data_IF_471343290741
#
_entry.id   IF_471343290741
#
_cell.length_a   1.000
_cell.length_b   1.000
_cell.length_c   1.000
_cell.angle_alpha   90.00
_cell.angle_beta   90.00
_cell.angle_gamma   90.00
#
_symmetry.space_group_name_H-M   'P 1'
#
loop_
_entity.id
_entity.type
_entity.pdbx_description
1 polymer ?
#
# COMPACT_ATOMS: atom_id res chain seq x y z
N UNK A 1 -10.35 19.01 13.80
CA UNK A 1 -11.70 18.90 13.20
C UNK A 1 -11.62 17.55 12.71
N UNK A 2 -12.75 16.64 13.53
CA UNK A 2 -13.92 15.59 13.07
C UNK A 2 -14.72 16.07 12.02
N UNK A 3 -14.08 16.22 10.89
CA UNK A 3 -14.92 16.09 10.04
C UNK A 3 -16.25 14.83 9.91
N UNK A 4 -17.20 15.11 10.98
CA UNK A 4 -18.40 13.86 10.29
C UNK A 4 -18.68 13.81 9.12
N UNK A 5 -18.32 12.94 8.84
CA UNK A 5 -18.42 13.11 6.66
C UNK A 5 -20.23 13.08 6.51
N UNK A 6 -20.88 13.92 5.58
CA UNK A 6 -21.92 13.93 5.65
C UNK A 6 -22.09 12.69 4.93
N UNK A 7 -23.86 12.71 4.41
CA UNK A 7 -24.59 11.34 4.25
C UNK A 7 -24.25 11.31 2.78
N UNK A 8 -23.56 12.26 1.76
CA UNK A 8 -22.82 12.13 0.39
C UNK A 8 -21.63 11.58 0.52
N UNK A 9 -20.59 11.53 1.73
CA UNK A 9 -19.56 11.07 1.41
C UNK A 9 -19.57 9.29 1.72
N UNK A 10 -20.79 8.39 2.21
CA UNK A 10 -20.95 7.42 2.51
C UNK A 10 -21.59 7.33 1.27
N UNK A 11 -22.54 8.03 1.15
CA UNK A 11 -23.43 7.56 -0.61
C UNK A 11 -22.34 7.73 -2.18
N UNK A 12 -21.22 8.43 -2.08
CA UNK A 12 -20.37 8.20 -2.84
C UNK A 12 -19.21 7.09 -2.98
N UNK A 13 -19.02 6.61 -1.46
CA UNK A 13 -18.36 5.20 -1.24
C UNK A 13 -18.97 4.25 -1.87
N UNK A 14 -20.47 4.18 -1.48
CA UNK A 14 -21.01 3.40 -1.64
C UNK A 14 -21.42 2.98 -3.38
N UNK A 15 -21.70 4.23 -3.86
CA UNK A 15 -21.43 4.18 -5.42
C UNK A 15 -20.36 3.95 -6.01
N UNK A 16 -19.16 4.25 -5.67
CA UNK A 16 -18.13 3.24 -6.08
C UNK A 16 -17.53 1.80 -5.98
N UNK A 17 -17.93 2.23 -4.16
CA UNK A 17 -17.43 0.47 -4.03
C UNK A 17 -19.23 -0.68 -4.96
N UNK A 18 -20.37 0.02 -5.35
CA UNK A 18 -20.91 -0.96 -6.35
C UNK A 18 -20.25 -1.25 -7.36
N UNK A 19 -19.93 -0.04 -8.41
CA UNK A 19 -19.42 0.23 -9.42
C UNK A 19 -17.68 -0.71 -9.61
N UNK A 20 -17.43 -1.06 -8.58
CA UNK A 20 -15.68 -1.94 -8.76
C UNK A 20 -16.47 -3.72 -8.28
N UNK A 21 -17.63 -3.54 -7.73
CA UNK A 21 -18.53 -4.87 -7.83
C UNK A 21 -19.11 -5.43 -9.07
N UNK A 22 -19.16 -4.55 -9.90
CA UNK A 22 -19.98 -5.02 -11.17
C UNK A 22 -18.95 -4.61 -11.89
N UNK A 23 -17.60 -4.13 -12.17
CA UNK A 23 -16.47 -4.19 -13.05
C UNK A 23 -16.15 -5.29 -13.47
N UNK A 24 -15.66 -5.94 -12.92
CA UNK A 24 -15.47 -7.69 -13.13
C UNK A 24 -16.35 -8.44 -14.03
N UNK A 25 -17.65 -8.14 -14.25
CA UNK A 25 -18.64 -8.67 -14.83
C UNK A 25 -18.76 -8.04 -16.32
N UNK A 26 -18.39 -6.92 -16.27
CA UNK A 26 -18.71 -5.74 -17.34
C UNK A 26 -17.13 -5.90 -18.12
N UNK A 27 -15.93 -5.75 -17.49
CA UNK A 27 -15.08 -5.60 -18.09
C UNK A 27 -14.11 -6.52 -18.50
N UNK A 28 -13.40 -6.67 -20.18
CA UNK A 28 -12.38 -7.93 -20.47
C UNK A 28 -11.19 -7.79 -19.40
N UNK A 29 -11.10 -9.36 -19.60
CA UNK A 29 -9.85 -9.52 -18.60
C UNK A 29 -8.82 -9.01 -18.65
N UNK A 30 -8.08 -8.23 -19.01
CA UNK A 30 -7.37 -7.20 -19.17
C UNK A 30 -7.25 -5.77 -18.03
N UNK A 31 -8.84 -5.44 -18.60
CA UNK A 31 -9.45 -4.00 -17.47
C UNK A 31 -9.60 -4.65 -16.50
N UNK A 32 -10.04 -5.95 -15.84
CA UNK A 32 -10.48 -6.87 -14.99
C UNK A 32 -8.84 -6.72 -13.94
N UNK A 33 -7.86 -7.69 -14.56
CA UNK A 33 -6.82 -7.56 -13.78
C UNK A 33 -5.89 -6.21 -13.60
N UNK A 34 -6.30 -5.29 -14.45
CA UNK A 34 -6.07 -3.55 -13.91
C UNK A 34 -6.54 -3.12 -12.84
N UNK A 35 -7.84 -3.27 -13.02
CA UNK A 35 -8.70 -2.68 -11.77
C UNK A 35 -8.65 -3.27 -10.60
N UNK A 36 -7.66 -4.44 -10.47
CA UNK A 36 -7.45 -5.52 -9.36
C UNK A 36 -6.02 -4.71 -8.88
N UNK A 37 -5.30 -4.36 -9.66
CA UNK A 37 -3.70 -3.96 -9.54
C UNK A 37 -4.09 -2.85 -8.70
N UNK A 38 -4.58 -1.89 -9.96
CA UNK A 38 -4.92 -0.43 -8.97
C UNK A 38 -5.39 -0.48 -7.27
N UNK A 39 -6.11 -1.86 -6.86
CA UNK A 39 -6.48 -2.02 -5.54
C UNK A 39 -5.47 -2.40 -4.96
N UNK A 40 -4.62 -3.34 -4.92
CA UNK A 40 -3.23 -3.23 -4.34
C UNK A 40 -2.37 -2.44 -4.22
N UNK A 41 -2.11 -1.49 -5.31
CA UNK A 41 -1.35 -0.41 -5.23
C UNK A 41 -2.07 0.58 -4.79
N UNK A 42 -3.06 0.69 -4.44
CA UNK A 42 -3.95 1.68 -3.52
C UNK A 42 -3.66 1.08 -1.93
N UNK A 43 -4.07 0.10 -1.55
CA UNK A 43 -3.53 -0.27 -0.06
C UNK A 43 -2.41 0.08 -0.16
N UNK A 44 -0.98 -0.39 -0.58
CA UNK A 44 0.01 0.17 -0.48
C UNK A 44 0.33 1.86 -0.27
N UNK A 45 -0.48 2.34 -0.87
CA UNK A 45 -0.40 4.01 -0.78
C UNK A 45 -1.08 4.31 0.41
N UNK A 46 -2.45 3.36 0.65
CA UNK A 46 -3.25 4.20 2.02
C UNK A 46 -2.04 3.74 3.43
N UNK A 47 -1.68 2.82 3.20
CA UNK A 47 -0.81 2.35 4.43
C UNK A 47 0.75 3.04 4.54
N UNK A 48 1.14 3.68 3.18
CA UNK A 48 2.01 4.73 3.41
C UNK A 48 1.47 6.07 4.05
N UNK A 49 0.25 6.56 3.49
CA UNK A 49 -0.44 7.72 4.40
C UNK A 49 -0.31 7.52 5.59
N UNK A 50 -0.37 6.50 6.41
CA UNK A 50 -0.95 6.45 7.88
C UNK A 50 0.78 7.61 7.98
N UNK A 51 1.61 7.26 7.58
CA UNK A 51 3.14 7.72 7.92
C UNK A 51 3.04 9.53 7.73
N UNK A 52 2.94 9.40 6.01
CA UNK A 52 2.79 10.37 5.62
C UNK A 52 1.76 11.60 6.04
N UNK A 53 0.72 10.97 5.66
CA UNK A 53 -0.81 11.74 6.02
C UNK A 53 -0.92 11.83 7.53
N UNK A 54 -0.26 11.09 8.78
CA UNK A 54 -1.08 10.95 9.66
C UNK A 54 0.31 11.40 10.98
N UNK A 55 1.44 11.19 10.43
CA UNK A 55 2.07 11.17 11.10
C UNK A 55 2.95 12.06 10.93
N UNK A 56 3.38 12.99 9.54
CA UNK A 56 4.03 13.54 9.12
C UNK A 56 5.69 12.68 8.74
N UNK A 57 5.94 11.77 8.84
CA UNK A 57 6.67 10.52 8.42
C UNK A 57 7.13 10.15 7.06
N UNK A 58 7.57 10.65 6.42
CA UNK A 58 7.63 10.27 4.72
C UNK A 58 8.85 8.90 5.18
N UNK A 59 8.51 7.40 4.52
CA UNK A 59 9.04 6.56 4.63
C UNK A 59 9.23 6.13 3.36
N UNK A 60 10.90 5.52 3.13
CA UNK A 60 10.71 4.61 1.72
C UNK A 60 11.55 3.80 2.80
N UNK A 61 10.88 2.81 3.60
CA UNK A 61 10.89 1.40 4.08
C UNK A 61 9.65 0.50 3.16
N UNK A 62 8.52 1.47 2.36
CA UNK A 62 7.49 0.39 2.37
C UNK A 62 7.49 -0.42 1.28
N UNK A 63 8.51 -0.22 0.43
CA UNK A 63 8.80 -1.63 -0.40
C UNK A 63 9.44 -2.83 0.16
N UNK A 64 10.27 -3.02 1.74
CA UNK A 64 10.47 -3.62 2.08
C UNK A 64 9.34 -4.62 2.60
N UNK A 65 8.83 -3.81 3.36
CA UNK A 65 7.46 -4.28 4.13
C UNK A 65 6.69 -4.90 3.04
N UNK A 66 6.01 -4.26 1.73
CA UNK A 66 5.57 -5.00 0.94
C UNK A 66 6.65 -6.49 0.63
N UNK A 67 7.31 -5.77 -0.06
CA UNK A 67 8.44 -7.35 -0.56
C UNK A 67 8.74 -8.05 0.20
N UNK A 68 8.59 -8.36 1.49
CA UNK A 68 8.63 -9.18 2.39
C UNK A 68 7.60 -9.87 3.13
N UNK A 69 6.46 -9.01 2.52
CA UNK A 69 4.92 -9.96 2.37
C UNK A 69 4.93 -10.82 1.39
N UNK A 70 5.25 -10.29 0.00
CA UNK A 70 5.35 -10.89 -0.81
C UNK A 70 6.05 -12.47 -1.37
N UNK A 71 7.30 -12.10 -0.33
CA UNK A 71 8.05 -13.39 -0.22
C UNK A 71 7.72 -14.02 0.55
N UNK A 72 7.26 -13.59 1.97
CA UNK A 72 6.64 -14.20 2.93
C UNK A 72 5.20 -15.40 2.15
N UNK A 73 4.54 -15.05 1.68
CA UNK A 73 3.48 -15.39 1.28
C UNK A 73 4.12 -16.40 0.13
N UNK A 74 4.99 -16.35 -1.02
CA UNK A 74 5.96 -17.71 -2.01
C UNK A 74 6.75 -18.30 -1.38
N UNK A 75 6.81 -18.04 0.18
CA UNK A 75 7.89 -19.29 0.50
C UNK A 75 6.54 -20.26 1.13
N UNK A 76 5.48 -19.78 1.60
CA UNK A 76 4.32 -20.88 2.28
C UNK A 76 3.65 -21.44 1.12
N UNK A 77 3.26 -20.72 -0.44
CA UNK A 77 2.98 -21.12 -1.28
C UNK A 77 3.91 -22.17 -1.86
N UNK A 78 5.00 -22.19 -1.82
CA UNK A 78 5.94 -23.36 -2.48
C UNK A 78 6.45 -24.35 -1.29
N UNK A 79 5.84 -24.47 0.31
CA UNK A 79 6.61 -25.12 1.01
C UNK A 79 5.09 -26.29 1.70
N UNK A 80 3.75 -25.69 0.61
CA UNK A 80 2.57 -26.84 1.20
C UNK A 80 2.21 -26.66 -0.27
N UNK A 81 1.66 -28.53 -0.01
CA UNK A 81 0.61 -29.12 -0.99
C UNK A 81 -0.18 -29.74 -0.45
N UNK A 82 -1.38 -29.15 -0.46
CA UNK A 82 -2.06 -27.84 -1.65
C UNK A 82 -2.00 -26.71 -1.39
N UNK A 83 -1.22 -25.62 -2.20
CA UNK A 83 -1.07 -24.19 -1.85
C UNK A 83 -2.18 -23.58 -1.12
N UNK A 84 -1.81 -23.11 0.28
CA UNK A 84 -2.52 -22.79 1.06
C UNK A 84 -3.14 -21.44 1.10
N UNK A 85 -4.04 -20.26 0.38
CA UNK A 85 -3.94 -18.85 0.68
C UNK A 85 -3.70 -18.48 2.00
N UNK A 86 -4.40 -19.43 3.40
CA UNK A 86 -4.42 -18.43 4.72
C UNK A 86 -2.93 -18.58 5.67
N UNK A 87 -2.29 -19.42 5.26
CA UNK A 87 -1.21 -20.36 5.08
C UNK A 87 -0.34 -18.73 4.68
N UNK A 88 -0.45 -18.61 3.85
CA UNK A 88 0.56 -17.62 2.73
C UNK A 88 0.28 -15.75 3.45
N UNK A 89 -1.17 -15.81 3.48
CA UNK A 89 -1.50 -14.70 3.92
C UNK A 89 -0.65 -14.55 5.53
N UNK A 90 -0.56 -15.50 6.70
CA UNK A 90 -0.59 -15.43 7.98
C UNK A 90 1.25 -15.65 7.34
N UNK A 91 2.13 -16.09 7.18
CA UNK A 91 3.63 -16.12 6.62
C UNK A 91 3.85 -14.61 6.11
N UNK A 92 2.87 -13.68 5.42
CA UNK A 92 3.82 -12.75 4.48
C UNK A 92 3.09 -11.46 5.55
N UNK A 93 2.33 -11.98 6.13
CA UNK A 93 1.71 -10.42 7.20
C UNK A 93 2.64 -10.72 8.95
N UNK A 94 3.28 -11.90 8.45
CA UNK A 94 4.08 -12.36 10.00
C UNK A 94 6.41 -11.49 9.48
N UNK A 95 6.29 -12.12 8.51
CA UNK A 95 7.67 -11.51 7.54
C UNK A 95 7.42 -9.29 7.68
N UNK A 96 6.36 -9.28 7.06
CA UNK A 96 6.16 -7.74 6.93
C UNK A 96 6.00 -7.44 8.41
N UNK A 97 5.35 -7.90 9.60
CA UNK A 97 5.22 -7.50 10.86
C UNK A 97 6.69 -7.34 11.47
N UNK A 98 7.75 -8.78 11.21
CA UNK A 98 8.69 -8.81 11.32
C UNK A 98 9.76 -7.34 11.43
N UNK A 99 10.03 -7.27 9.69
CA UNK A 99 10.55 -6.38 9.67
C UNK A 99 9.95 -4.73 9.58
N UNK A 100 8.86 -4.63 9.66
CA UNK A 100 8.25 -3.44 10.07
C UNK A 100 8.85 -3.46 11.86
N UNK A 101 8.54 -3.98 12.64
CA UNK A 101 9.16 -3.95 14.07
C UNK A 101 10.81 -3.42 14.36
N UNK A 102 11.24 -4.30 13.50
CA UNK A 102 12.40 -4.04 12.94
C UNK A 102 13.44 -2.40 12.82
N UNK A 103 12.22 -2.23 11.84
CA UNK A 103 12.60 -0.92 11.30
C UNK A 103 12.08 0.46 11.97
N UNK A 104 11.13 0.07 12.36
CA UNK A 104 10.41 0.84 13.76
C UNK A 104 11.11 1.06 14.56
N UNK A 105 11.95 -0.05 15.57
CA UNK A 105 12.67 0.18 16.36
C UNK A 105 13.69 1.10 16.14
N UNK A 106 14.39 0.78 15.26
CA UNK A 106 15.84 1.86 14.74
C UNK A 106 15.68 3.26 14.15
N UNK A 107 14.50 3.22 13.64
CA UNK A 107 14.40 4.72 12.47
C UNK A 107 13.05 5.58 13.26
N UNK A 108 12.27 5.05 13.70
CA UNK A 108 11.35 6.12 15.10
C UNK A 108 12.23 7.27 15.63
N UNK A 109 13.13 6.81 16.25
CA UNK A 109 14.49 7.83 17.21
C UNK A 109 15.23 9.09 16.47
N UNK A 110 14.95 9.28 14.69
CA UNK A 110 14.76 9.78 13.78
C UNK A 110 13.63 10.81 13.76
N UNK A 111 14.40 11.92 13.55
CA UNK A 111 13.24 12.82 12.59
C UNK A 111 13.36 13.33 11.09
N UNK A 112 12.24 14.18 10.73
CA UNK A 112 12.27 14.41 9.02
C UNK A 112 12.91 13.48 8.19
N UNK A 113 13.82 14.30 7.48
CA UNK A 113 15.05 13.54 6.72
C UNK A 113 16.14 12.39 6.92
N UNK A 114 16.42 11.94 8.42
CA UNK A 114 16.86 11.74 8.69
C UNK A 114 16.10 10.33 9.14
N UNK A 115 14.89 10.34 9.40
CA UNK A 115 13.72 9.05 9.47
C UNK A 115 13.43 8.46 8.00
N UNK A 116 13.96 9.11 6.86
CA UNK A 116 13.30 9.26 5.61
C UNK A 116 14.93 8.25 4.51
N UNK A 117 15.98 8.43 5.05
CA UNK A 117 17.19 8.33 4.92
C UNK A 117 16.87 6.82 5.30
N UNK A 118 16.68 6.74 6.95
CA UNK A 118 17.24 5.41 7.48
C UNK A 118 16.51 3.91 6.90
N UNK A 119 15.19 4.75 6.69
CA UNK A 119 14.25 3.86 6.32
C UNK A 119 14.40 3.16 4.63
N UNK A 120 15.04 3.80 3.97
CA UNK A 120 15.64 3.66 2.58
C UNK A 120 16.52 2.84 2.80
N UNK A 121 17.95 3.13 3.54
CA UNK A 121 18.88 2.27 3.69
C UNK A 121 18.57 0.79 4.28
N UNK A 122 17.41 0.91 5.33
CA UNK A 122 16.75 -0.64 5.65
C UNK A 122 15.67 -1.49 4.30
N UNK A 123 15.60 -0.75 3.00
CA UNK A 123 14.89 -1.19 2.36
C UNK A 123 15.97 -1.71 1.14
N UNK A 124 17.09 -0.82 1.37
CA UNK A 124 18.41 -1.58 0.01
C UNK A 124 18.73 -2.41 0.94
N UNK A 125 19.24 -2.87 2.27
CA UNK A 125 19.56 -3.62 2.88
C UNK A 125 19.19 -4.80 2.88
N UNK A 126 17.55 -5.15 2.79
CA UNK A 126 16.56 -6.12 2.70
C UNK A 126 16.67 -6.45 1.19
N UNK A 127 16.53 -5.59 0.09
CA UNK A 127 16.91 -5.82 -1.49
C UNK A 127 18.42 -6.73 -1.55
N UNK A 128 19.15 -5.87 -0.93
CA UNK A 128 20.21 -6.80 -1.03
C UNK A 128 20.26 -8.62 -0.89
N UNK A 129 19.63 -8.34 0.45
CA UNK A 129 19.38 -9.91 0.98
C UNK A 129 18.66 -10.77 0.28
N UNK A 130 17.77 -10.51 -0.53
CA UNK A 130 17.03 -10.98 -1.07
C UNK A 130 17.67 -11.33 -2.15
N UNK A 131 18.07 -10.45 -2.79
CA UNK A 131 18.55 -10.42 -4.31
C UNK A 131 19.71 -11.35 -4.20
N UNK A 132 21.01 -11.39 -3.22
CA UNK A 132 22.09 -12.03 -3.20
C UNK A 132 21.35 -13.42 -2.80
N UNK A 133 20.23 -13.68 -2.37
CA UNK A 133 20.40 -15.41 -1.16
C UNK A 133 19.46 -16.26 -2.10
N UNK A 134 20.02 -16.00 -3.32
CA UNK A 134 19.56 -17.62 -4.52
C UNK A 134 19.03 -18.50 -4.12
N UNK A 135 19.83 -19.50 -3.31
CA UNK A 135 18.55 -20.32 -2.48
C UNK A 135 17.77 -20.42 -1.76
N UNK A 136 17.03 -18.98 -1.37
CA UNK A 136 15.97 -18.78 -0.57
C UNK A 136 14.90 -17.72 -1.26
N UNK A 137 15.36 -17.24 -2.07
CA UNK A 137 14.53 -16.14 -2.60
C UNK A 137 14.56 -16.17 -4.20
N UNK A 138 15.15 -17.04 -5.06
CA UNK A 138 15.45 -17.46 -6.02
C UNK A 138 16.27 -15.82 -6.37
N UNK A 139 17.03 -15.35 -5.79
CA UNK A 139 17.78 -13.97 -6.29
C UNK A 139 17.41 -12.84 -7.14
N UNK A 140 17.67 -12.56 -8.57
CA UNK A 140 17.44 -12.09 -9.36
C UNK A 140 16.30 -12.25 -10.06
N UNK A 141 16.13 -14.06 -9.95
CA UNK A 141 14.95 -14.46 -11.00
C UNK A 141 13.71 -14.64 -10.32
N UNK A 142 13.39 -13.95 -8.84
CA UNK A 142 12.44 -14.34 -8.13
C UNK A 142 12.15 -15.47 -7.77
N UNK A 143 10.72 -15.14 -7.17
CA UNK A 143 10.33 -16.91 -6.94
C UNK A 143 8.61 -16.98 -7.84
N UNK A 144 7.88 -18.20 -8.45
CA UNK A 144 7.18 -18.47 -9.33
C UNK A 144 6.37 -19.56 -8.25
N UNK A 145 5.38 -19.56 -8.54
CA UNK A 145 4.41 -20.54 -7.54
C UNK A 145 2.67 -20.39 -8.16
N UNK A 146 2.26 -21.91 -7.78
CA UNK A 146 0.50 -21.85 -8.37
C UNK A 146 0.14 -21.21 -7.51
N UNK A 147 -0.77 -20.56 -8.36
CA UNK A 147 -1.95 -19.91 -7.41
C UNK A 147 -3.18 -20.23 -6.20
N UNK A 148 -2.69 -20.12 -5.12
CA UNK A 148 -4.10 -20.67 -4.28
C UNK A 148 -5.22 -20.99 -4.04
N UNK A 149 -6.36 -21.53 -3.67
CA UNK A 149 -7.59 -21.61 -4.27
C UNK A 149 -8.42 -20.78 -2.77
N UNK A 150 -9.43 -19.95 -2.98
CA UNK A 150 -10.10 -19.86 -1.71
C UNK A 150 -10.98 -20.98 -0.90
N UNK A 151 -10.17 -21.12 -0.01
CA UNK A 151 -10.80 -22.57 0.62
C UNK A 151 -10.83 -22.23 1.92
N UNK A 152 -11.90 -22.60 2.35
CA UNK A 152 -12.40 -22.46 4.07
C UNK A 152 -12.58 -24.29 4.09
N UNK A 153 -11.43 -24.62 5.41
CA UNK A 153 -11.94 -25.87 5.28
C UNK A 153 -13.08 -26.44 6.00
N UNK A 154 -13.44 -27.65 5.39
CA UNK A 154 -14.58 -28.08 5.90
C UNK A 154 -15.81 -27.58 5.16
N UNK A 155 -16.05 -25.93 4.55
CA UNK A 155 -17.42 -25.76 4.29
C UNK A 155 -17.33 -25.93 2.20
N UNK A 156 -16.00 -25.02 1.60
CA UNK A 156 -16.13 -24.64 0.29
C UNK A 156 -14.63 -24.87 -0.20
N UNK A 157 -14.39 -24.89 -1.48
CA UNK A 157 -13.29 -24.72 -2.40
C UNK A 157 -12.90 -24.10 -3.83
N UNK A 158 -13.25 -22.44 -3.58
CA UNK A 158 -13.14 -22.05 -5.02
C UNK A 158 -11.79 -21.53 -5.79
N UNK A 159 -11.54 -21.79 -7.13
CA UNK A 159 -10.31 -21.67 -7.52
C UNK A 159 -10.74 -20.04 -7.77
N UNK A 160 -8.82 -19.41 -7.59
CA UNK A 160 -9.32 -17.91 -7.70
C UNK A 160 -9.02 -17.88 -9.39
N UNK A 161 -10.55 -17.64 -10.25
CA UNK A 161 -10.37 -17.06 -11.39
C UNK A 161 -9.83 -15.78 -10.97
N UNK A 162 -9.81 -14.85 -12.34
CA UNK A 162 -9.84 -13.57 -12.67
C UNK A 162 -10.46 -12.49 -11.60
N UNK A 163 -11.86 -13.00 -11.86
CA UNK A 163 -12.87 -12.47 -11.32
C UNK A 163 -13.41 -12.55 -9.89
N UNK A 164 -12.80 -14.12 -9.44
CA UNK A 164 -13.48 -13.99 -7.63
C UNK A 164 -11.54 -13.67 -7.28
N UNK A 165 -10.44 -13.29 -7.54
CA UNK A 165 -9.51 -12.83 -7.37
C UNK A 165 -10.07 -11.35 -6.97
N UNK A 166 -10.48 -10.50 -7.88
CA UNK A 166 -10.84 -9.36 -7.72
C UNK A 166 -11.39 -8.87 -6.62
N UNK A 167 -13.03 -10.03 -6.37
CA UNK A 167 -13.55 -9.64 -5.18
C UNK A 167 -12.93 -9.72 -4.11
N UNK A 168 -11.81 -10.78 -3.76
CA UNK A 168 -11.42 -11.13 -2.72
C UNK A 168 -10.35 -9.82 -2.13
N UNK A 169 -9.89 -9.75 -3.15
CA UNK A 169 -8.91 -8.15 -2.82
C UNK A 169 -10.07 -7.00 -2.44
N UNK A 170 -10.89 -6.74 -3.67
CA UNK A 170 -11.42 -5.78 -3.17
C UNK A 170 -12.18 -5.87 -1.56
N UNK A 171 -12.43 -7.06 -1.37
CA UNK A 171 -13.16 -7.08 -0.02
C UNK A 171 -12.07 -7.07 0.95
N UNK A 172 -10.84 -7.48 0.78
CA UNK A 172 -9.81 -7.13 1.23
C UNK A 172 -9.30 -5.49 1.79
N UNK A 173 -9.34 -5.02 0.46
CA UNK A 173 -8.88 -3.43 0.93
C UNK A 173 -10.06 -2.44 1.22
N UNK A 174 -11.16 -3.15 0.68
CA UNK A 174 -12.02 -2.51 1.69
C UNK A 174 -12.49 -2.48 3.16
N UNK A 175 -11.91 -3.78 3.66
CA UNK A 175 -11.68 -3.89 5.03
C UNK A 175 -10.77 -3.19 5.77
N UNK A 176 -9.30 -3.22 5.15
CA UNK A 176 -8.19 -2.42 4.85
C UNK A 176 -8.27 -1.27 5.56
N UNK A 177 -9.48 -0.40 4.35
CA UNK A 177 -9.47 1.08 4.35
C UNK A 177 -10.80 1.16 5.63
N UNK A 178 -11.60 0.59 6.28
CA UNK A 178 -12.51 0.25 7.20
C UNK A 178 -11.96 0.62 8.57
N UNK A 179 -10.98 -0.11 8.65
CA UNK A 179 -10.38 -0.26 9.50
C UNK A 179 -8.80 0.68 9.93
N UNK A 180 -8.11 0.93 8.70
CA UNK A 180 -7.36 2.33 8.88
C UNK A 180 -7.73 3.58 9.09
N UNK A 181 -9.44 3.74 8.66
CA UNK A 181 -10.21 4.59 9.17
C UNK A 181 -10.56 5.03 10.70
N UNK A 182 -11.21 3.55 10.84
CA UNK A 182 -11.25 3.87 12.47
C UNK A 182 -10.04 4.21 13.28
N UNK A 183 -8.98 3.73 12.59
CA UNK A 183 -7.55 3.80 13.70
C UNK A 183 -7.38 5.45 13.39
N UNK A 184 -7.80 6.15 12.14
CA UNK A 184 -7.11 7.32 12.48
C UNK A 184 -7.82 8.20 12.95
N UNK A 185 -9.53 7.71 13.21
CA UNK A 185 -10.23 8.63 13.50
C UNK A 185 -10.49 8.43 15.11
N UNK A 186 -10.13 7.56 15.80
CA UNK A 186 -9.69 7.11 17.18
C UNK A 186 -8.72 8.16 17.83
N UNK A 187 -8.67 8.11 18.87
CA UNK A 187 -7.54 8.87 19.99
C UNK A 187 -6.55 8.15 19.49
N UNK A 188 -5.99 7.43 19.57
CA UNK A 188 -4.57 7.22 19.09
C UNK A 188 -3.95 7.71 17.77
N UNK A 189 -5.19 8.21 16.16
CA UNK A 189 -5.02 8.68 15.39
C UNK A 189 -4.54 9.98 15.43
N UNK A 190 -5.62 10.52 17.00
CA UNK A 190 -5.65 12.55 17.52
C UNK A 190 -4.36 12.47 17.91
N UNK A 191 -3.86 11.73 18.17
CA UNK A 191 -2.36 11.68 18.88
C UNK A 191 -1.41 11.58 17.87
N UNK A 192 -1.58 10.45 16.64
CA UNK A 192 -0.27 11.18 15.48
C UNK A 192 -0.16 12.35 14.59
N UNK A 193 -1.98 12.97 14.60
CA UNK A 193 -1.90 14.04 14.36
C UNK A 193 -1.39 15.45 15.23
N UNK A 194 -1.66 15.75 16.25
CA UNK A 194 -0.66 15.82 17.37
C UNK A 194 0.88 15.70 16.92
N UNK A 195 0.94 14.91 16.49
CA UNK A 195 2.93 14.57 16.97
C UNK A 195 3.20 15.06 15.11
N UNK A 196 2.07 15.50 14.32
CA UNK A 196 2.62 15.69 12.94
C UNK A 196 2.80 17.65 12.66
N UNK A 197 1.42 17.62 13.48
CA UNK A 197 1.88 19.49 13.38
C UNK A 197 2.58 19.84 14.60
N UNK A 198 3.53 19.06 15.81
CA UNK A 198 4.13 19.48 16.31
C UNK A 198 4.83 18.27 17.33
N UNK A 199 5.96 17.81 17.15
CA UNK A 199 6.49 16.77 17.92
C UNK A 199 6.88 17.00 19.30
N UNK A 200 7.50 18.20 19.46
CA UNK A 200 8.13 18.21 20.80
C UNK A 200 6.85 18.60 21.63
N UNK A 201 6.08 19.74 21.23
CA UNK A 201 4.66 20.07 22.07
C UNK A 201 4.08 18.71 22.71
N UNK A 202 3.67 17.98 21.79
CA UNK A 202 3.12 16.42 22.22
C UNK A 202 3.81 15.82 23.13
N UNK A 203 5.20 15.91 22.94
CA UNK A 203 5.75 15.47 24.17
C UNK A 203 6.17 15.88 25.35
N UNK A 204 5.98 17.54 25.84
CA UNK A 204 5.90 18.33 26.43
C UNK A 204 4.41 17.87 27.26
N UNK A 205 3.36 17.96 26.65
CA UNK A 205 2.50 17.44 27.57
C UNK A 205 1.92 15.90 27.88
N UNK A 206 3.21 15.36 27.42
CA UNK A 206 3.12 13.53 28.65
C UNK A 206 2.71 12.26 27.54
N UNK A 207 2.75 12.81 26.31
CA UNK A 207 2.67 12.00 25.23
C UNK A 207 4.07 10.65 25.10
N UNK A 208 3.90 9.36 25.05
CA UNK A 208 5.51 8.58 25.07
C UNK A 208 5.35 8.76 23.30
N UNK A 209 5.74 9.61 22.38
CA UNK A 209 5.63 9.91 20.91
C UNK A 209 6.66 8.65 20.38
N UNK A 210 7.50 8.57 20.98
CA UNK A 210 8.22 7.19 20.29
C UNK A 210 7.26 5.59 19.96
N UNK A 211 6.53 5.68 21.37
CA UNK A 211 6.14 4.45 21.19
C UNK A 211 4.73 4.28 19.90
N UNK A 212 3.98 5.86 19.92
CA UNK A 212 3.04 5.94 18.79
C UNK A 212 3.68 5.68 17.44
N UNK A 213 4.56 6.43 17.25
CA UNK A 213 5.98 6.31 16.07
C UNK A 213 5.41 5.16 15.85
N UNK A 214 6.31 4.15 16.53
CA UNK A 214 6.66 2.34 16.39
C UNK A 214 5.14 1.91 16.00
N UNK A 215 4.14 1.95 16.57
CA UNK A 215 2.84 1.42 16.93
C UNK A 215 2.71 2.04 15.25
N UNK A 216 2.34 3.04 14.84
CA UNK A 216 1.94 3.94 13.77
C UNK A 216 2.99 2.85 12.26
N UNK A 217 3.91 2.82 12.93
CA UNK A 217 5.22 1.98 11.19
C UNK A 217 4.66 0.53 11.15
N UNK A 218 4.72 0.05 12.40
CA UNK A 218 4.20 -1.47 12.29
C UNK A 218 2.68 -1.95 12.03
N UNK A 219 1.42 -1.02 12.24
CA UNK A 219 0.51 -1.34 11.35
C UNK A 219 0.60 -0.62 9.61
N UNK A 220 1.10 0.48 9.21
CA UNK A 220 1.37 0.40 8.22
C UNK A 220 2.54 -0.21 7.60
N UNK A 221 3.28 -1.11 7.77
CA UNK A 221 4.28 -2.12 7.52
C UNK A 221 3.59 -2.91 7.56
N UNK A 222 2.09 -3.95 8.31
CA UNK A 222 1.45 -5.26 8.33
C UNK A 222 0.56 -4.61 7.35
N UNK A 223 -0.13 -3.46 6.56
CA UNK A 223 -1.38 -3.17 5.79
C UNK A 223 -0.33 -3.29 4.51
N UNK A 224 1.24 -2.40 4.21
CA UNK A 224 1.90 -2.93 3.36
C UNK A 224 2.26 -4.21 2.66
N UNK A 225 2.56 -5.16 3.84
CA UNK A 225 2.82 -6.32 3.59
C UNK A 225 1.47 -6.95 3.42
N UNK A 226 0.36 -6.99 3.65
CA UNK A 226 -0.74 -7.47 2.97
C UNK A 226 -0.74 -7.12 1.53
N UNK A 227 -0.74 -5.77 1.00
CA UNK A 227 -0.79 -5.46 -0.20
C UNK A 227 0.17 -6.33 -1.05
N UNK A 228 1.22 -6.60 -0.82
CA UNK A 228 2.79 -7.41 -1.18
C UNK A 228 2.06 -8.61 -1.15
N UNK A 229 1.13 -9.77 0.27
CA UNK A 229 0.81 -10.71 -0.20
C UNK A 229 -0.21 -11.49 -1.79
N UNK A 230 -1.23 -10.02 -1.41
CA UNK A 230 -2.30 -9.64 -2.71
C UNK A 230 -1.50 -9.59 -3.69
N UNK A 231 -0.34 -9.06 -4.11
CA UNK A 231 0.18 -8.57 -5.41
C UNK A 231 1.01 -10.24 -6.00
N UNK A 232 1.34 -10.81 -5.09
CA UNK A 232 1.85 -12.26 -5.21
C UNK A 232 1.19 -13.19 -5.86
N UNK A 233 0.02 -13.34 -4.86
CA UNK A 233 -1.39 -14.21 -5.36
C UNK A 233 -1.67 -13.47 -6.87
N UNK A 234 -1.99 -12.67 -7.21
CA UNK A 234 -2.33 -11.63 -8.34
C UNK A 234 -1.19 -12.08 -9.36
N UNK A 235 -0.30 -12.04 -9.27
CA UNK A 235 1.37 -12.42 -10.44
C UNK A 235 1.55 -13.44 -10.36
N UNK A 236 1.36 -14.18 -9.05
CA UNK A 236 2.02 -15.74 -9.30
C UNK A 236 3.62 -15.41 -9.11
N UNK A 237 4.23 -14.33 -8.77
CA UNK A 237 5.52 -14.25 -8.74
C UNK A 237 5.82 -13.52 -7.18
N UNK A 238 6.93 -13.89 -6.80
CA UNK A 238 8.12 -13.01 -6.12
C UNK A 238 9.42 -12.08 -6.55
N UNK A 239 9.16 -10.83 -7.06
CA UNK A 239 10.68 -10.40 -7.21
C UNK A 239 11.54 -9.74 -6.57
N UNK A 240 12.58 -8.63 -6.22
CA UNK A 240 13.56 -8.35 -5.38
C UNK A 240 13.14 -7.12 -6.38
N UNK A 241 12.89 -6.48 -7.53
CA UNK A 241 12.59 -5.40 -7.36
C UNK A 241 11.73 -4.57 -6.76
N UNK A 242 10.39 -5.22 -6.82
CA UNK A 242 9.85 -4.93 -5.01
C UNK A 242 10.13 -4.53 -3.80
N UNK A 243 11.39 -5.07 -3.46
CA UNK A 243 11.55 -4.48 -2.71
C UNK A 243 12.58 -3.16 -2.61
N UNK A 244 12.84 -2.66 -3.87
CA UNK A 244 14.22 -1.59 -4.38
C UNK A 244 13.06 -0.50 -3.82
N UNK A 245 14.07 0.34 -3.28
CA UNK A 245 13.40 1.66 -2.93
C UNK A 245 12.40 1.86 -3.74
N UNK A 246 12.23 2.03 -5.03
CA UNK A 246 11.99 2.93 -6.09
C UNK A 246 10.48 2.79 -5.84
N UNK A 247 10.02 1.51 -5.21
CA UNK A 247 8.27 1.03 -5.16
C UNK A 247 8.10 1.77 -4.21
N UNK A 248 8.82 2.13 -2.97
CA UNK A 248 8.50 3.05 -1.86
C UNK A 248 8.33 4.73 -2.38
N UNK A 249 9.58 4.82 -3.76
CA UNK A 249 9.24 6.53 -4.29
C UNK A 249 7.76 6.24 -4.91
N UNK A 250 7.54 5.74 -5.46
CA UNK A 250 6.20 5.47 -6.28
C UNK A 250 4.96 5.43 -5.37
N UNK A 251 4.68 4.71 -4.28
CA UNK A 251 3.77 4.93 -3.25
C UNK A 251 3.97 6.37 -2.67
N UNK A 252 5.01 7.39 -2.12
CA UNK A 252 5.27 8.56 -1.90
C UNK A 252 4.28 9.60 -2.92
N UNK A 253 4.52 9.11 -4.55
CA UNK A 253 4.00 9.68 -5.47
C UNK A 253 2.71 9.57 -5.68
N UNK A 254 1.74 8.16 -5.48
CA UNK A 254 0.68 7.96 -5.01
C UNK A 254 -0.08 9.00 -4.57
N UNK A 255 0.71 8.89 -2.75
CA UNK A 255 0.33 9.52 -1.96
C UNK A 255 -0.08 11.69 -2.35
N UNK A 256 0.91 12.00 -3.03
CA UNK A 256 1.45 13.20 -3.47
C UNK A 256 -0.03 13.74 -4.53
N UNK A 257 -0.16 12.94 -5.42
CA UNK A 257 -0.66 13.25 -6.55
C UNK A 257 -2.51 12.82 -6.08
N UNK A 258 -2.56 11.93 -5.21
CA UNK A 258 -3.85 11.44 -4.57
C UNK A 258 -4.47 12.82 -3.82
N UNK A 259 -3.46 13.28 -2.57
CA UNK A 259 -4.21 13.72 -1.54
C UNK A 259 -3.48 13.34 -0.29
N UNK A 260 -2.63 13.68 0.61
CA UNK A 260 -1.92 13.19 1.76
C UNK A 260 -2.88 13.48 3.08
N UNK A 261 -2.83 12.53 3.60
CA UNK A 261 -4.06 12.59 4.79
C UNK A 261 -5.38 12.26 4.64
N UNK A 262 -5.95 11.48 3.49
CA UNK A 262 -7.10 11.15 3.27
C UNK A 262 -7.62 9.79 3.53
N UNK A 263 -6.55 8.35 3.09
CA UNK A 263 -6.84 7.22 3.01
C UNK A 263 -7.42 7.45 1.98
N UNK A 264 -8.27 7.71 1.09
CA UNK A 264 -8.77 7.58 -0.24
C UNK A 264 -7.92 8.36 -1.48
N UNK A 265 -7.24 9.66 -1.19
CA UNK A 265 -6.46 9.86 -2.33
C UNK A 265 -5.61 8.77 -2.68
N UNK A 266 -4.61 8.49 -1.64
CA UNK A 266 -3.50 7.40 -1.90
C UNK A 266 -4.07 6.54 -2.53
N UNK A 267 -5.66 5.98 -2.94
CA UNK A 267 -5.93 5.23 -3.86
C UNK A 267 -6.26 5.55 -5.33
N UNK A 268 -7.10 6.87 -5.13
CA UNK A 268 -6.41 7.75 -6.37
C UNK A 268 -5.97 8.14 -7.16
N UNK A 269 -4.68 8.66 -6.57
CA UNK A 269 -3.22 8.52 -6.85
C UNK A 269 -2.60 7.57 -7.22
N UNK A 270 -2.91 6.29 -7.02
CA UNK A 270 -2.55 5.10 -7.71
C UNK A 270 -2.90 4.58 -9.01
N UNK A 271 -4.24 4.90 -8.96
CA UNK A 271 -5.46 4.54 -10.49
C UNK A 271 -4.64 5.38 -10.89
N UNK A 272 -4.23 7.16 -10.76
CA UNK A 272 -4.32 7.80 -12.09
C UNK A 272 -2.77 7.47 -12.18
N UNK A 273 -2.00 7.34 -11.64
CA UNK A 273 -0.73 7.04 -12.31
C UNK A 273 -0.60 5.87 -12.83
N UNK A 274 -0.90 4.57 -12.52
CA UNK A 274 -1.13 3.50 -13.05
C UNK A 274 -1.43 3.62 -14.64
N UNK A 275 -2.80 4.39 -14.42
CA UNK A 275 -4.09 4.84 -15.86
C UNK A 275 -2.90 5.75 -17.29
N UNK A 276 -1.64 6.71 -16.02
CA UNK A 276 -1.12 7.17 -16.78
C UNK A 276 0.01 6.28 -17.30
N UNK A 277 1.06 5.75 -16.75
CA UNK A 277 1.77 4.48 -16.55
C UNK A 277 1.37 3.88 -18.30
N UNK A 278 0.24 3.26 -18.26
CA UNK A 278 -0.61 2.32 -19.00
C UNK A 278 -0.62 3.34 -19.96
N UNK A 279 -0.97 4.58 -20.17
CA UNK A 279 -1.74 4.89 -21.32
C UNK A 279 -0.54 5.46 -22.30
N UNK A 280 0.73 5.98 -21.46
CA UNK A 280 2.21 6.20 -22.51
C UNK A 280 2.88 5.69 -22.34
N UNK A 281 3.10 3.58 -22.18
CA UNK A 281 3.58 2.97 -22.80
C UNK A 281 3.22 2.40 -23.38
N UNK A 282 2.20 2.41 -24.15
CA UNK A 282 1.33 2.09 -25.67
C UNK A 282 2.01 3.06 -26.68
N UNK A 283 2.63 4.33 -26.37
CA UNK A 283 3.35 5.01 -27.12
C UNK A 283 4.17 5.17 -27.08
N UNK A 284 5.11 5.13 -25.88
CA UNK A 284 6.54 5.47 -25.79
C UNK A 284 7.16 4.41 -24.76
N UNK A 285 7.48 3.27 -25.54
CA UNK A 285 7.59 1.73 -25.05
C UNK A 285 9.29 1.86 -23.96
N UNK A 286 9.85 2.80 -24.39
CA UNK A 286 11.15 2.97 -23.54
C UNK A 286 11.26 4.33 -22.89
N UNK A 287 10.69 5.40 -23.19
CA UNK A 287 10.74 6.89 -22.56
C UNK A 287 9.27 6.91 -21.95
N UNK A 288 8.41 6.10 -21.41
CA UNK A 288 7.26 6.50 -20.84
C UNK A 288 7.21 6.82 -19.52
N UNK A 289 8.28 6.85 -18.66
CA UNK A 289 8.85 7.05 -17.72
C UNK A 289 8.76 9.56 -17.52
N UNK A 290 8.70 9.48 -18.46
CA UNK A 290 9.27 10.66 -18.75
C UNK A 290 8.15 11.59 -18.75
N UNK A 291 7.07 11.68 -19.64
CA UNK A 291 6.02 12.34 -19.86
C UNK A 291 5.39 11.96 -18.32
N UNK A 292 5.22 10.88 -18.02
CA UNK A 292 4.23 10.74 -16.24
C UNK A 292 5.09 11.72 -15.05
N UNK A 293 6.43 11.67 -15.35
CA UNK A 293 7.27 12.64 -14.33
C UNK A 293 6.80 14.11 -14.84
N UNK A 294 6.86 14.17 -15.72
CA UNK A 294 6.15 15.98 -16.61
C UNK A 294 4.73 15.91 -15.77
N UNK A 295 3.87 15.33 -16.19
CA UNK A 295 2.93 15.51 -15.47
C UNK A 295 2.68 15.28 -13.94
N UNK A 296 3.53 14.16 -13.19
CA UNK A 296 3.72 14.49 -11.34
C UNK A 296 4.09 15.85 -11.46
N UNK A 297 4.71 16.72 -11.96
CA UNK A 297 5.88 18.06 -11.39
C UNK A 297 4.55 18.82 -11.48
N UNK A 298 3.90 18.88 -12.91
CA UNK A 298 2.92 19.94 -12.98
C UNK A 298 1.72 19.81 -11.86
N UNK A 299 1.83 18.79 -12.07
CA UNK A 299 -0.05 18.10 -10.28
C UNK A 299 0.93 18.78 -8.98
N UNK A 300 1.88 18.56 -8.90
CA UNK A 300 2.75 19.43 -7.36
C UNK A 300 2.63 20.62 -8.18
N UNK A 301 3.30 21.49 -8.28
CA UNK A 301 2.96 22.66 -9.01
C UNK A 301 1.35 23.41 -8.79
N UNK A 302 0.75 22.57 -9.78
CA UNK A 302 -0.72 23.23 -10.08
C UNK A 302 -1.39 23.14 -9.25
N UNK A 303 -1.57 21.38 -8.39
CA UNK A 303 -2.38 20.29 -7.41
C UNK A 303 -2.18 20.13 -5.77
N UNK A 304 -1.48 21.33 -5.17
CA UNK A 304 -0.60 21.11 -3.99
C UNK A 304 -1.20 20.21 -2.95
N UNK A 305 -3.14 20.06 -3.15
CA UNK A 305 -3.72 19.12 -2.45
C UNK A 305 -4.05 17.67 -3.02
N UNK A 306 -3.31 17.37 -4.10
CA UNK A 306 -3.72 16.49 -4.80
C UNK A 306 -5.32 16.51 -5.17
N UNK A 307 -5.24 15.48 -5.97
CA UNK A 307 -6.83 15.30 -7.36
C UNK A 307 -8.02 15.37 -6.43
N UNK A 308 -7.84 15.04 -4.84
CA UNK A 308 -9.08 14.63 -4.29
C UNK A 308 -9.42 16.36 -3.46
N UNK A 309 -8.56 16.94 -2.98
CA UNK A 309 -8.14 18.38 -2.51
C UNK A 309 -8.82 19.60 -3.61
N UNK A 310 -8.50 19.15 -5.13
CA UNK A 310 -9.64 20.29 -5.93
C UNK A 310 -10.91 19.08 -6.31
N UNK A 311 -10.76 18.51 -6.28
CA UNK A 311 -12.26 17.91 -6.25
C UNK A 311 -13.49 18.50 -5.60
N UNK A 312 -12.94 17.99 -3.97
CA UNK A 312 -13.71 19.36 -3.12
C UNK A 312 -14.29 20.70 -3.11
N UNK A 313 -12.51 21.50 -3.83
CA UNK A 313 -13.12 22.41 -3.84
C UNK A 313 -14.11 22.88 -4.89
N UNK A 314 -14.04 22.29 -6.08
CA UNK A 314 -14.74 22.19 -7.21
C UNK A 314 -16.37 21.40 -6.83
N UNK A 315 -16.96 20.94 -6.07
CA UNK A 315 -17.99 20.38 -5.50
C UNK A 315 -18.59 21.23 -4.46
N UNK A 316 -17.81 22.44 -3.76
CA UNK A 316 -18.48 23.07 -2.79
C UNK A 316 -18.51 24.53 -3.48
N UNK A 317 -18.35 24.47 -4.28
CA UNK A 317 -18.92 26.01 -5.47
C UNK A 317 -19.82 25.93 -6.03
#
# INVERSE_FOLDING_TARGET
MTARFSRGYWAGFCIVLALLIVAPLVLPEFWRRFATEILIWGLLAMSSDLLIGYTGMISFGHSAFFGLGMYGAAAALLTVDPPNLWLAMVYGLVGAAGVALFVAYFSTRLRDIYFAITTLIFSQIFYVIIFTWTEVTGGENGLTFRRPALAVPGLFSVPFTTQTLHWFVLAVVTLSYLTLRRITQSPFGMVLQSIRENEARTRAIGYPVERYKIVAVMLSGVFAGLAGVLYAIQNRFAAPDFVYFLTSGETVIFNVMGGVGTLVGPIVGAAFFLLLREAFSRFFTEYYLIPVGIIFIAMVIFLPQGLLGFMRRWLNR
#
